data_IF_927742438807
#
_entry.id   IF_927742438807
#
_cell.length_a   1.000
_cell.length_b   1.000
_cell.length_c   1.000
_cell.angle_alpha   90.00
_cell.angle_beta   90.00
_cell.angle_gamma   90.00
#
_symmetry.space_group_name_H-M   'P 1'
#
loop_
_entity.id
_entity.type
_entity.pdbx_description
1 polymer ?
#
# COMPACT_ATOMS: atom_id res chain seq x y z
N UNK A 1 -14.82 -12.19 26.60
CA UNK A 1 -15.44 -13.17 25.72
C UNK A 1 -15.18 -12.92 24.18
N UNK A 2 -13.39 -13.33 24.39
CA UNK A 2 -13.17 -12.89 22.72
C UNK A 2 -13.63 -13.66 21.29
N UNK A 3 -14.26 -12.58 20.52
CA UNK A 3 -15.50 -13.92 19.68
C UNK A 3 -14.10 -13.82 18.75
N UNK A 4 -13.48 -14.74 18.48
CA UNK A 4 -11.91 -15.04 17.35
C UNK A 4 -13.03 -15.51 16.48
N UNK A 5 -13.22 -14.82 15.32
CA UNK A 5 -13.74 -15.36 13.95
C UNK A 5 -12.72 -16.09 13.58
N UNK A 6 -12.98 -17.86 13.64
CA UNK A 6 -11.86 -18.55 13.37
C UNK A 6 -11.92 -18.90 11.33
N UNK A 7 -10.55 -18.78 11.20
CA UNK A 7 -10.27 -19.00 9.80
C UNK A 7 -10.99 -19.77 9.23
N UNK A 8 -11.93 -19.93 8.30
CA UNK A 8 -12.13 -20.90 7.53
C UNK A 8 -11.94 -20.93 6.00
N UNK A 9 -11.05 -21.88 5.73
CA UNK A 9 -10.62 -21.61 4.27
C UNK A 9 -11.55 -21.76 2.89
N UNK A 10 -13.08 -22.24 3.52
CA UNK A 10 -13.95 -22.39 2.64
C UNK A 10 -15.06 -20.65 2.03
N UNK A 11 -14.65 -20.23 3.27
CA UNK A 11 -15.53 -19.27 3.83
C UNK A 11 -14.74 -17.79 2.74
N UNK A 12 -13.26 -17.98 3.00
CA UNK A 12 -12.20 -17.00 2.35
C UNK A 12 -12.28 -17.21 0.79
N UNK A 13 -12.57 -18.43 0.39
CA UNK A 13 -12.73 -18.61 -1.20
C UNK A 13 -13.91 -18.12 -1.55
N UNK A 14 -15.14 -18.59 -0.98
CA UNK A 14 -16.10 -17.65 -1.06
C UNK A 14 -16.43 -16.44 -1.83
N UNK A 15 -16.20 -15.74 -0.46
CA UNK A 15 -15.69 -14.32 -0.67
C UNK A 15 -14.61 -13.65 -1.61
N UNK A 16 -13.78 -14.47 -2.02
CA UNK A 16 -12.89 -13.81 -3.12
C UNK A 16 -13.66 -14.30 -4.32
N UNK A 17 -14.51 -14.73 -4.79
CA UNK A 17 -15.30 -15.79 -5.56
C UNK A 17 -16.16 -13.85 -5.87
N UNK A 18 -16.68 -13.88 -5.16
CA UNK A 18 -17.57 -12.62 -4.62
C UNK A 18 -17.21 -11.34 -5.29
N UNK A 19 -15.87 -10.80 -4.93
CA UNK A 19 -15.07 -9.92 -5.10
C UNK A 19 -14.76 -10.17 -6.79
N UNK A 20 -14.67 -11.03 -7.64
CA UNK A 20 -14.53 -11.89 -9.03
C UNK A 20 -15.65 -11.41 -9.60
N UNK A 21 -16.46 -11.83 -9.34
CA UNK A 21 -18.41 -11.17 -9.47
C UNK A 21 -18.58 -9.96 -9.58
N UNK A 22 -18.15 -9.19 -8.57
CA UNK A 22 -18.51 -7.59 -8.73
C UNK A 22 -17.07 -6.87 -9.75
N UNK A 23 -16.08 -7.68 -10.17
CA UNK A 23 -15.57 -6.98 -11.03
C UNK A 23 -15.89 -7.66 -12.49
N UNK A 24 -16.74 -9.00 -12.55
CA UNK A 24 -16.91 -9.77 -14.16
C UNK A 24 -15.45 -9.80 -14.15
N UNK A 25 -14.70 -10.67 -13.39
CA UNK A 25 -13.27 -11.17 -13.88
C UNK A 25 -14.01 -12.75 -14.24
N UNK A 26 -12.98 -13.46 -15.13
CA UNK A 26 -13.02 -14.90 -15.58
C UNK A 26 -12.79 -15.40 -14.09
N UNK A 27 -12.81 -16.51 -13.63
CA UNK A 27 -13.48 -17.35 -12.25
C UNK A 27 -11.90 -17.91 -12.20
N UNK A 28 -11.75 -17.90 -10.85
CA UNK A 28 -10.18 -18.04 -10.70
C UNK A 28 -9.32 -17.30 -10.78
N UNK A 29 -9.02 -16.23 -11.46
CA UNK A 29 -8.06 -15.06 -11.65
C UNK A 29 -6.99 -14.50 -10.24
N UNK A 30 -8.20 -14.42 -8.79
CA UNK A 30 -8.08 -13.63 -7.77
C UNK A 30 -7.87 -15.30 -7.01
N UNK A 31 -8.55 -16.20 -6.77
CA UNK A 31 -8.31 -17.66 -6.33
C UNK A 31 -6.85 -17.85 -6.36
N UNK A 32 -5.65 -17.67 -5.30
CA UNK A 32 -4.31 -18.22 -4.81
C UNK A 32 -3.90 -19.20 -4.02
N UNK A 33 -3.62 -19.84 -3.91
CA UNK A 33 -3.38 -21.05 -2.63
C UNK A 33 -3.03 -20.03 -0.77
N UNK A 34 -2.86 -19.02 -1.15
CA UNK A 34 -2.21 -17.99 0.33
C UNK A 34 -3.06 -16.93 0.13
N UNK A 35 -3.82 -16.76 -0.97
CA UNK A 35 -4.08 -15.32 -0.57
C UNK A 35 -5.24 -15.14 0.09
N UNK A 36 -5.69 -14.33 1.02
CA UNK A 36 -6.95 -14.44 2.28
C UNK A 36 -7.49 -12.26 1.70
N UNK A 37 -8.58 -12.41 1.30
CA UNK A 37 -9.76 -11.44 1.61
C UNK A 37 -9.52 -10.66 3.16
N UNK A 38 -8.75 -9.46 3.54
CA UNK A 38 -8.05 -9.14 4.98
C UNK A 38 -9.20 -8.20 5.00
N UNK A 39 -9.66 -7.25 4.13
CA UNK A 39 -10.72 -6.09 4.57
C UNK A 39 -11.41 -5.76 3.15
N UNK A 40 -12.81 -4.73 3.14
CA UNK A 40 -12.99 -4.56 1.99
C UNK A 40 -13.76 -2.67 2.72
N UNK A 41 -13.97 -1.88 1.67
CA UNK A 41 -14.77 -0.84 2.31
C UNK A 41 -14.39 0.31 1.31
N UNK A 42 -15.16 1.73 1.47
CA UNK A 42 -15.46 2.53 0.73
C UNK A 42 -14.90 3.77 0.94
N UNK A 43 -14.12 4.19 0.33
CA UNK A 43 -12.67 5.35 0.38
C UNK A 43 -13.05 6.37 -0.34
N UNK A 44 -12.65 7.51 0.30
CA UNK A 44 -12.65 8.72 -0.76
C UNK A 44 -11.39 8.72 -1.59
N UNK A 45 -10.93 8.69 -2.23
CA UNK A 45 -9.77 8.72 -2.99
C UNK A 45 -9.82 10.30 -3.55
N UNK A 46 -8.20 10.70 -3.70
CA UNK A 46 -7.89 11.80 -3.79
C UNK A 46 -7.73 11.84 -5.40
N UNK A 47 -7.77 12.35 -6.46
CA UNK A 47 -7.51 12.11 -8.09
C UNK A 47 -7.25 13.62 -8.66
N UNK A 48 -6.57 14.11 -9.60
CA UNK A 48 -6.01 15.02 -10.24
C UNK A 48 -7.41 16.06 -10.07
N UNK A 49 -8.76 15.85 -10.50
CA UNK A 49 -9.72 16.81 -11.04
C UNK A 49 -10.51 16.71 -9.77
N UNK A 50 -10.99 15.61 -8.99
CA UNK A 50 -11.93 15.56 -8.12
C UNK A 50 -11.73 14.27 -6.76
N UNK A 51 -12.21 14.41 -6.03
CA UNK A 51 -12.13 13.48 -5.14
C UNK A 51 -13.37 12.10 -5.82
N UNK A 52 -12.80 10.81 -5.46
CA UNK A 52 -14.10 10.23 -5.87
C UNK A 52 -14.15 8.74 -4.61
N UNK A 53 -15.32 8.55 -4.84
CA UNK A 53 -15.76 7.25 -4.00
C UNK A 53 -14.80 5.85 -4.85
N UNK A 54 -14.57 4.72 -4.15
CA UNK A 54 -13.75 3.83 -4.63
C UNK A 54 -14.07 2.89 -3.93
N UNK A 55 -14.47 1.23 -4.17
CA UNK A 55 -14.62 0.58 -3.31
C UNK A 55 -13.34 -0.29 -3.74
N UNK A 56 -12.42 -0.35 -1.78
CA UNK A 56 -11.37 -0.89 -2.15
C UNK A 56 -11.48 -2.39 -1.31
N UNK A 57 -10.62 -3.30 -1.70
CA UNK A 57 -10.54 -5.08 -1.07
C UNK A 57 -9.13 -5.05 -0.92
N UNK A 58 -9.25 -5.24 0.05
CA UNK A 58 -6.96 -5.54 0.69
C UNK A 58 -7.34 -6.74 0.88
N UNK A 59 -6.20 -7.82 0.40
CA UNK A 59 -5.90 -8.82 0.09
C UNK A 59 -4.30 -9.12 1.09
N UNK A 60 -4.09 -10.54 1.51
CA UNK A 60 -2.82 -10.65 1.97
C UNK A 60 -1.62 -9.96 1.37
N UNK A 61 -1.72 -9.80 -0.10
CA UNK A 61 -0.48 -9.58 -1.17
C UNK A 61 -0.79 -8.56 -2.39
N UNK A 62 -1.99 -8.16 -2.29
CA UNK A 62 -2.45 -7.10 -3.25
C UNK A 62 -3.77 -6.74 -2.70
N UNK A 63 -3.72 -4.85 -3.20
CA UNK A 63 -4.76 -4.14 -2.56
C UNK A 63 -5.57 -3.80 -3.88
N UNK A 64 -6.93 -4.24 -4.19
CA UNK A 64 -7.70 -3.93 -5.78
C UNK A 64 -8.48 -2.21 -5.59
N UNK A 65 -9.29 -2.06 -6.35
CA UNK A 65 -9.99 -0.95 -5.89
C UNK A 65 -10.54 -0.93 -7.36
N UNK A 66 -11.82 -0.53 -7.37
CA UNK A 66 -13.12 -0.25 -8.54
C UNK A 66 -13.65 0.59 -8.35
N UNK A 67 -14.20 1.57 -9.30
CA UNK A 67 -15.34 2.55 -9.89
C UNK A 67 -17.03 1.92 -9.14
N UNK A 68 -17.18 1.99 -8.53
CA UNK A 68 -18.54 1.57 -7.84
C UNK A 68 -19.38 2.43 -8.60
N UNK A 69 -20.62 1.28 -9.73
CA UNK A 69 -21.94 1.72 -10.27
C UNK A 69 -22.95 0.84 -9.81
N UNK A 70 -23.56 2.11 -9.41
CA UNK A 70 -24.74 1.80 -8.36
C UNK A 70 -25.59 0.82 -8.66
N UNK A 71 -26.10 1.49 -10.14
CA UNK A 71 -27.56 0.99 -11.07
C UNK A 71 -27.31 0.04 -11.64
N UNK A 72 -26.10 -0.97 -10.73
CA UNK A 72 -25.65 -2.50 -11.48
C UNK A 72 -24.82 -3.55 -10.27
N UNK A 73 -24.73 -2.80 -9.41
CA UNK A 73 -23.87 -3.56 -8.07
C UNK A 73 -22.94 -4.21 -8.74
N UNK A 74 -22.47 -3.76 -9.91
CA UNK A 74 -20.81 -4.28 -9.98
C UNK A 74 -19.66 -3.03 -10.08
N UNK A 75 -18.84 -3.35 -10.40
CA UNK A 75 -17.09 -2.38 -10.06
C UNK A 75 -16.80 -2.59 -11.37
N UNK A 76 -16.21 -1.41 -11.80
CA UNK A 76 -15.35 -1.55 -13.22
C UNK A 76 -13.93 -0.82 -13.06
N UNK A 77 -13.04 -0.84 -14.05
CA UNK A 77 -12.03 -0.50 -13.77
C UNK A 77 -10.99 -0.87 -12.81
N UNK A 78 -10.46 -1.99 -12.66
CA UNK A 78 -9.88 -2.11 -11.53
C UNK A 78 -8.99 -2.26 -11.97
N UNK A 79 -8.10 -1.75 -10.07
CA UNK A 79 -7.10 -0.89 -10.52
C UNK A 79 -5.95 -2.47 -8.97
N UNK A 80 -4.97 -2.81 -9.29
CA UNK A 80 -4.20 -3.36 -8.73
C UNK A 80 -3.01 -3.11 -8.39
N UNK A 81 -2.95 -3.06 -6.92
CA UNK A 81 -1.29 -2.43 -6.11
C UNK A 81 -0.76 -3.53 -5.67
N UNK A 82 0.69 -3.96 -6.32
CA UNK A 82 1.06 -4.69 -5.28
C UNK A 82 1.74 -4.66 -3.87
N UNK A 83 1.56 -5.15 -2.94
CA UNK A 83 1.84 -4.47 -1.59
C UNK A 83 3.15 -5.23 -1.41
N UNK A 84 4.09 -5.76 -2.37
CA UNK A 84 5.25 -5.75 -2.58
C UNK A 84 5.97 -4.41 -2.93
N UNK A 85 6.71 -3.64 -1.84
CA UNK A 85 7.46 -2.63 -2.62
C UNK A 85 6.13 -1.27 -1.91
N UNK A 86 4.97 -1.73 -1.75
CA UNK A 86 4.15 -0.35 -1.05
C UNK A 86 4.54 -0.13 0.47
N UNK A 87 4.46 1.64 1.04
CA UNK A 87 4.63 1.39 2.21
C UNK A 87 3.11 2.37 2.54
N UNK A 88 2.78 2.81 3.52
CA UNK A 88 1.74 3.54 4.14
C UNK A 88 1.68 4.38 5.36
N UNK A 89 1.46 5.71 4.81
CA UNK A 89 1.67 7.17 5.38
C UNK A 89 0.52 7.59 6.04
N UNK A 90 0.34 8.53 7.56
CA UNK A 90 -0.55 9.50 7.76
C UNK A 90 -0.76 9.85 7.15
N UNK A 91 -1.73 10.83 6.63
CA UNK A 91 -1.57 12.46 6.70
C UNK A 91 -2.40 12.89 7.37
N UNK A 92 -1.65 14.74 7.67
CA UNK A 92 -2.44 15.87 8.68
C UNK A 92 -3.78 15.93 8.06
N UNK A 93 -4.74 15.74 8.85
CA UNK A 93 -6.02 16.49 8.48
C UNK A 93 -6.03 17.59 8.43
N UNK A 94 -6.59 18.27 7.52
CA UNK A 94 -6.73 19.85 6.70
C UNK A 94 -8.19 20.30 7.00
N UNK A 95 -8.73 20.12 8.05
CA UNK A 95 -10.57 20.81 8.24
C UNK A 95 -11.62 19.99 7.12
N UNK A 96 -11.33 19.91 6.17
CA UNK A 96 -12.32 19.85 5.15
C UNK A 96 -12.04 17.94 4.72
N UNK A 97 -10.86 17.49 4.90
CA UNK A 97 -10.60 16.14 4.29
C UNK A 97 -9.88 15.87 6.13
N UNK A 98 -10.78 14.89 6.93
CA UNK A 98 -10.21 14.36 8.11
C UNK A 98 -10.13 12.70 7.65
N UNK A 99 -9.36 12.46 8.37
CA UNK A 99 -9.04 10.37 8.41
C UNK A 99 -8.20 10.14 7.44
N UNK A 100 -7.33 11.24 6.95
CA UNK A 100 -6.16 10.68 5.80
C UNK A 100 -5.48 9.81 5.65
N UNK A 101 -4.80 9.09 4.58
CA UNK A 101 -3.38 8.38 4.45
C UNK A 101 -3.01 7.95 3.19
N UNK A 102 -2.04 7.69 3.04
CA UNK A 102 -1.47 7.84 1.63
C UNK A 102 -0.83 6.59 1.25
N UNK A 103 -1.13 5.91 0.68
CA UNK A 103 -0.56 4.43 0.08
C UNK A 103 0.43 4.63 -1.04
N UNK A 104 1.90 4.33 -0.96
CA UNK A 104 2.43 4.85 -1.89
C UNK A 104 3.51 3.25 -2.04
N UNK A 105 2.90 3.60 -3.77
CA UNK A 105 3.76 2.05 -4.18
C UNK A 105 4.76 2.62 -5.43
N UNK A 106 5.85 1.13 -6.01
CA UNK A 106 6.50 1.75 -7.06
C UNK A 106 5.60 2.52 -8.82
N UNK A 107 4.26 1.53 -8.82
CA UNK A 107 3.74 2.07 -9.73
C UNK A 107 2.65 3.38 -9.55
N UNK A 108 1.99 3.18 -8.50
CA UNK A 108 1.02 3.82 -8.01
C UNK A 108 0.82 4.38 -6.55
N UNK A 109 1.07 5.82 -6.73
CA UNK A 109 0.58 6.06 -5.30
C UNK A 109 -0.45 7.14 -5.13
N UNK A 110 -1.24 6.99 -3.93
CA UNK A 110 -2.38 8.13 -3.70
C UNK A 110 -2.69 8.20 -2.10
N UNK A 111 -3.78 9.43 -2.12
CA UNK A 111 -4.13 9.54 -1.15
C UNK A 111 -5.40 9.41 -0.83
N UNK A 112 -5.97 8.63 0.27
CA UNK A 112 -7.80 8.40 0.62
C UNK A 112 -7.52 8.87 2.22
N UNK A 113 -8.90 9.00 1.86
CA UNK A 113 -9.98 9.20 3.34
C UNK A 113 -10.29 8.58 3.40
N UNK A 114 -10.72 7.62 4.57
CA UNK A 114 -11.89 6.89 5.29
C UNK A 114 -12.71 8.08 6.05
N UNK A 115 -14.35 6.67 6.09
CA UNK A 115 -15.33 8.09 6.90
C UNK A 115 -15.12 8.68 8.33
N UNK A 116 -14.53 7.83 9.37
CA UNK A 116 -14.18 8.04 10.44
C UNK A 116 -12.83 7.30 11.16
N UNK A 117 -12.26 7.90 11.84
CA UNK A 117 -10.87 7.90 12.38
C UNK A 117 -10.78 6.20 13.04
N UNK A 118 -11.87 5.37 13.48
CA UNK A 118 -11.38 3.66 13.35
C UNK A 118 -11.50 2.86 11.78
N UNK A 119 -12.40 3.40 11.31
CA UNK A 119 -11.85 2.91 9.85
C UNK A 119 -10.11 3.30 9.09
N UNK A 120 -10.21 4.64 9.30
CA UNK A 120 -8.57 4.74 9.10
C UNK A 120 -7.57 3.75 9.72
N UNK A 121 -7.84 4.14 10.91
CA UNK A 121 -6.63 3.04 12.10
C UNK A 121 -6.93 1.64 11.90
N UNK A 122 -7.88 0.64 11.48
CA UNK A 122 -7.97 -0.44 10.88
C UNK A 122 -7.62 -0.12 9.43
N UNK A 123 -7.84 0.47 8.38
CA UNK A 123 -7.01 -0.08 7.13
C UNK A 123 -5.89 0.36 7.23
N UNK A 124 -5.21 1.55 8.07
CA UNK A 124 -3.94 1.60 8.54
C UNK A 124 -3.06 0.20 8.77
N UNK A 125 -3.43 -0.32 9.66
CA UNK A 125 -2.96 -0.93 10.97
C UNK A 125 -2.84 -2.50 9.75
N UNK A 126 -4.06 -3.01 8.70
CA UNK A 126 -3.96 -4.35 7.99
C UNK A 126 -3.23 -3.80 7.14
N UNK A 127 -3.03 -2.34 6.24
CA UNK A 127 -2.09 -2.87 5.18
C UNK A 127 -1.07 -2.66 5.62
N UNK A 128 -0.10 -2.18 6.51
CA UNK A 128 0.73 -2.45 7.43
C UNK A 128 1.61 -3.59 7.73
N UNK A 129 0.20 -4.52 8.16
CA UNK A 129 0.37 -6.27 8.45
C UNK A 129 0.50 -6.66 7.24
N UNK A 130 -0.24 -6.02 6.26
CA UNK A 130 0.18 -7.10 4.92
C UNK A 130 0.98 -6.84 4.19
N UNK A 131 1.77 -5.17 4.26
CA UNK A 131 2.96 -5.19 3.82
C UNK A 131 4.66 -5.75 4.49
N UNK A 132 4.19 -5.89 6.43
CA UNK A 132 5.51 -5.86 6.62
C UNK A 132 5.71 -7.41 6.50
N UNK A 133 4.85 -8.24 5.52
CA UNK A 133 4.72 -9.68 5.49
C UNK A 133 6.03 -9.93 4.58
N UNK A 134 6.18 -9.26 3.12
CA UNK A 134 7.03 -9.17 2.61
C UNK A 134 8.53 -8.00 2.98
N UNK A 135 8.64 -7.51 4.16
CA UNK A 135 9.67 -7.14 4.51
C UNK A 135 10.95 -8.59 4.76
N UNK A 136 11.34 -9.38 4.12
CA UNK A 136 12.16 -10.08 4.13
C UNK A 136 13.59 -8.96 5.21
N UNK A 137 13.32 -8.28 6.21
CA UNK A 137 14.65 -8.38 6.82
C UNK A 137 15.93 -7.68 5.89
N UNK A 138 15.18 -7.16 4.65
CA UNK A 138 16.16 -5.86 3.63
C UNK A 138 15.41 -4.72 3.98
N UNK A 139 16.50 -3.42 3.93
CA UNK A 139 15.94 -2.28 3.90
C UNK A 139 14.97 -2.13 3.07
N UNK A 140 13.37 -2.01 2.84
CA UNK A 140 12.94 -1.14 1.68
C UNK A 140 12.56 0.26 1.42
N UNK A 141 13.35 0.90 2.46
CA UNK A 141 13.44 1.81 1.93
C UNK A 141 13.91 2.81 0.94
N UNK A 142 15.06 1.69 0.15
CA UNK A 142 15.52 1.85 -1.47
C UNK A 142 14.46 1.86 -2.19
N UNK A 143 13.31 1.05 -2.62
CA UNK A 143 12.71 1.05 -3.50
C UNK A 143 12.12 2.21 -4.00
N UNK A 144 12.45 3.41 -4.48
CA UNK A 144 11.75 4.35 -5.30
C UNK A 144 10.30 4.12 -5.67
N UNK A 145 9.29 5.18 -5.18
CA UNK A 145 7.74 4.77 -4.93
C UNK A 145 7.34 6.11 -5.81
N UNK A 146 6.52 5.81 -7.05
CA UNK A 146 5.62 6.79 -7.64
C UNK A 146 5.54 7.58 -6.60
N UNK A 147 4.92 9.26 -7.64
CA UNK A 147 4.83 10.23 -6.65
C UNK A 147 3.42 10.40 -6.67
N UNK A 148 2.78 10.81 -5.24
CA UNK A 148 1.15 11.32 -5.53
C UNK A 148 0.83 12.40 -6.55
N UNK A 149 0.48 12.31 -7.06
CA UNK A 149 -0.42 13.60 -8.24
C UNK A 149 -0.80 14.74 -7.30
N UNK A 150 -0.11 15.74 -7.44
CA UNK A 150 -1.16 16.97 -7.28
C UNK A 150 -2.29 17.60 -8.01
N UNK A 151 -3.80 17.66 -7.30
CA UNK A 151 -4.53 17.90 -7.73
C UNK A 151 -4.51 19.42 -8.57
N UNK A 152 -5.33 19.38 -9.72
CA UNK A 152 -5.26 20.50 -10.92
C UNK A 152 -5.67 21.61 -10.27
N UNK A 153 -6.71 21.41 -9.16
CA UNK A 153 -6.95 22.54 -8.29
C UNK A 153 -6.12 23.65 -7.50
N UNK A 154 -4.98 22.30 -7.13
CA UNK A 154 -3.78 23.33 -6.25
C UNK A 154 -2.64 23.42 -7.07
N UNK A 155 -2.75 23.68 -8.39
CA UNK A 155 -1.89 24.05 -9.46
C UNK A 155 -2.43 25.57 -10.37
N UNK A 156 -2.59 26.96 -9.92
CA UNK A 156 -2.75 27.86 -10.92
C UNK A 156 -1.82 28.20 -12.65
N UNK A 157 -0.24 27.93 -11.45
CA UNK A 157 0.77 28.25 -12.51
C UNK A 157 1.34 26.47 -12.77
N UNK A 158 2.45 27.00 -13.67
CA UNK A 158 3.41 25.54 -13.74
C UNK A 158 4.19 25.69 -12.62
N UNK A 159 4.46 24.26 -12.21
CA UNK A 159 5.47 24.32 -10.77
C UNK A 159 7.07 23.72 -11.14
N UNK A 160 7.31 24.55 -12.79
CA UNK A 160 8.45 24.27 -13.28
C UNK A 160 9.20 25.96 -13.73
N UNK A 161 8.28 26.35 -14.44
CA UNK A 161 8.76 27.49 -14.59
C UNK A 161 8.17 29.17 -13.85
N UNK A 162 6.74 28.50 -12.86
CA UNK A 162 6.42 29.68 -12.23
C UNK A 162 5.46 30.54 -12.92
N UNK A 163 5.80 30.92 -14.03
CA UNK A 163 4.90 31.60 -15.37
C UNK A 163 3.86 31.85 -15.75
N UNK A 164 3.66 30.45 -15.90
CA UNK A 164 2.54 29.80 -16.91
C UNK A 164 1.63 29.79 -16.57
N UNK A 165 0.04 30.45 -16.09
CA UNK A 165 -0.79 30.33 -15.98
C UNK A 165 -1.60 28.97 -16.20
N UNK A 166 -2.21 28.29 -15.97
CA UNK A 166 -3.04 27.15 -16.39
C UNK A 166 -4.48 27.47 -16.96
N UNK A 167 -5.02 27.48 -18.38
CA UNK A 167 -6.51 27.95 -19.07
C UNK A 167 -6.82 26.59 -19.65
N UNK A 168 -7.75 27.16 -20.66
CA UNK A 168 -8.63 25.81 -21.65
C UNK A 168 -7.27 26.09 -22.90
N UNK A 169 -6.93 26.65 -22.66
CA UNK A 169 -5.34 26.87 -23.84
C UNK A 169 -4.04 26.09 -23.00
N UNK A 170 -3.67 26.91 -22.18
CA UNK A 170 -2.33 26.63 -21.10
C UNK A 170 -2.84 25.00 -20.73
N UNK A 171 -2.74 23.91 -21.31
CA UNK A 171 -3.27 22.74 -20.24
C UNK A 171 -2.37 22.57 -19.33
N UNK A 172 -2.99 21.62 -18.02
CA UNK A 172 -2.07 20.77 -16.93
C UNK A 172 -1.58 19.55 -17.85
N UNK A 173 -0.39 19.15 -17.00
CA UNK A 173 0.29 18.14 -17.54
C UNK A 173 0.92 17.74 -16.06
N UNK A 174 0.85 15.85 -16.12
CA UNK A 174 1.92 15.94 -14.75
C UNK A 174 3.22 15.54 -14.99
N UNK A 175 4.17 15.62 -14.04
CA UNK A 175 5.68 14.89 -14.66
C UNK A 175 5.26 13.42 -13.97
N UNK A 176 5.93 12.20 -14.97
CA UNK A 176 5.26 11.18 -13.96
C UNK A 176 6.44 10.88 -12.86
N UNK A 177 7.48 11.59 -12.85
CA UNK A 177 8.79 11.36 -11.89
C UNK A 177 8.45 11.93 -11.16
N UNK A 178 8.39 13.27 -11.05
CA UNK A 178 7.96 13.99 -9.35
C UNK A 178 6.71 14.59 -9.02
N UNK A 179 5.78 14.32 -10.13
CA UNK A 179 4.11 14.56 -9.72
C UNK A 179 3.72 15.83 -10.03
N UNK A 180 4.52 17.04 -10.21
CA UNK A 180 3.96 18.01 -10.21
C UNK A 180 3.41 18.70 -11.36
N UNK A 181 2.78 19.56 -11.64
CA UNK A 181 1.89 20.22 -12.61
C UNK A 181 2.75 20.88 -13.47
N UNK A 182 2.51 21.30 -14.89
CA UNK A 182 3.59 22.13 -15.49
C UNK A 182 2.60 21.84 -16.68
N UNK A 183 3.59 22.97 -17.52
CA UNK A 183 2.89 23.40 -18.86
C UNK A 183 3.74 22.52 -19.77
N UNK A 184 2.78 22.78 -21.13
CA UNK A 184 3.50 21.40 -22.23
C UNK A 184 5.17 21.79 -22.37
N UNK A 185 5.35 23.20 -22.82
CA UNK A 185 6.69 23.81 -22.67
C UNK A 185 8.07 23.39 -21.39
N UNK A 186 7.32 23.53 -20.37
CA UNK A 186 8.51 22.43 -19.37
C UNK A 186 8.01 21.38 -19.00
N UNK A 187 7.71 20.60 -19.95
CA UNK A 187 7.44 18.54 -20.32
C UNK A 187 7.80 18.59 -21.61
N UNK A 188 8.24 18.69 -22.21
CA UNK A 188 8.56 18.22 -23.75
C UNK A 188 9.52 16.62 -23.64
N UNK A 189 9.85 16.13 -22.76
CA UNK A 189 10.80 15.38 -22.75
C UNK A 189 10.07 14.20 -22.00
N UNK A 190 10.33 12.71 -22.29
CA UNK A 190 9.84 11.82 -22.07
C UNK A 190 11.12 11.03 -21.80
N UNK A 191 10.65 9.76 -21.20
CA UNK A 191 11.99 8.79 -20.41
C UNK A 191 11.00 7.58 -20.05
N UNK A 192 12.22 6.77 -19.87
CA UNK A 192 11.50 5.18 -19.33
C UNK A 192 11.81 5.52 -17.83
N UNK A 193 11.17 5.14 -16.99
CA UNK A 193 10.96 5.08 -15.65
C UNK A 193 10.63 3.63 -15.35
N UNK A 194 11.96 2.82 -14.81
CA UNK A 194 11.97 1.24 -15.01
C UNK A 194 10.72 1.13 -14.18
N UNK A 195 10.60 1.68 -12.65
CA UNK A 195 9.71 1.15 -11.40
C UNK A 195 8.22 1.59 -12.15
N UNK A 196 7.77 2.00 -13.05
CA UNK A 196 6.41 2.76 -14.18
C UNK A 196 6.45 1.73 -15.62
N UNK A 197 7.34 0.90 -15.62
CA UNK A 197 7.60 0.22 -16.54
C UNK A 197 8.54 0.51 -17.98
N UNK A 198 8.40 -0.43 -19.31
CA UNK A 198 9.32 0.13 -20.18
C UNK A 198 8.79 1.39 -21.08
N UNK A 199 7.54 1.52 -21.24
CA UNK A 199 7.11 2.55 -21.53
C UNK A 199 7.85 3.83 -21.70
N UNK A 200 7.95 4.99 -22.76
CA UNK A 200 8.53 6.44 -21.91
C UNK A 200 7.34 6.93 -21.86
N UNK A 201 7.33 8.20 -20.82
CA UNK A 201 6.66 8.80 -20.07
C UNK A 201 7.28 9.75 -19.62
N UNK A 202 6.18 11.41 -19.66
CA UNK A 202 6.53 12.67 -19.64
C UNK A 202 7.08 12.79 -18.33
N UNK A 203 8.16 13.82 -18.30
CA UNK A 203 8.74 14.19 -17.39
C UNK A 203 9.25 15.92 -17.84
N UNK A 204 9.16 16.34 -16.58
CA UNK A 204 9.45 17.60 -16.52
C UNK A 204 11.01 17.64 -16.97
N UNK A 205 11.11 19.06 -17.60
CA UNK A 205 13.05 19.57 -18.09
C UNK A 205 14.07 19.07 -17.09
N UNK A 206 13.59 19.70 -15.42
CA UNK A 206 14.25 19.67 -14.31
C UNK A 206 14.65 18.19 -13.92
N UNK A 207 13.53 17.01 -14.49
CA UNK A 207 13.68 15.83 -14.07
C UNK A 207 13.99 15.08 -15.06
N UNK A 208 14.19 15.52 -16.06
CA UNK A 208 14.73 14.76 -17.54
C UNK A 208 16.11 15.19 -16.92
N UNK A 209 16.43 16.05 -16.68
CA UNK A 209 18.17 16.25 -16.18
C UNK A 209 18.86 15.48 -15.35
N UNK A 210 18.05 15.81 -14.11
CA UNK A 210 18.46 14.87 -13.11
C UNK A 210 18.44 13.35 -13.53
N UNK A 211 17.58 12.55 -14.10
CA UNK A 211 17.35 11.23 -14.81
C UNK A 211 18.74 11.21 -15.86
N UNK A 212 19.03 11.75 -16.24
CA UNK A 212 20.31 12.10 -17.17
C UNK A 212 21.11 11.95 -16.91
N UNK A 213 21.71 12.98 -15.96
CA UNK A 213 22.75 12.67 -14.73
C UNK A 213 22.96 11.10 -14.11
N UNK A 214 21.82 10.61 -13.25
CA UNK A 214 21.79 9.59 -12.71
C UNK A 214 22.39 8.20 -13.24
N UNK A 215 21.85 8.66 -14.89
CA UNK A 215 22.10 7.48 -16.00
C UNK A 215 23.65 7.48 -16.15
N UNK A 216 24.21 8.90 -16.77
CA UNK A 216 25.21 9.00 -17.09
C UNK A 216 26.47 8.55 -16.23
N UNK A 217 26.10 8.87 -14.20
CA UNK A 217 27.16 8.54 -13.39
C UNK A 217 26.77 6.76 -13.34
N UNK A 218 25.82 6.33 -13.75
CA UNK A 218 25.43 4.87 -13.83
C UNK A 218 26.53 3.95 -14.63
N UNK A 219 26.14 4.32 -15.79
CA UNK A 219 26.98 4.04 -16.67
C UNK A 219 28.90 4.24 -16.15
N UNK A 220 29.40 5.17 -16.14
CA UNK A 220 30.46 5.54 -15.29
C UNK A 220 31.05 4.69 -13.94
N UNK A 221 30.33 4.26 -13.11
CA UNK A 221 30.58 3.12 -12.32
C UNK A 221 30.42 1.74 -12.98
N UNK A 222 29.75 1.23 -13.54
CA UNK A 222 29.40 0.34 -14.32
C UNK A 222 30.95 -0.26 -15.24
N UNK A 223 31.68 0.92 -15.56
CA UNK A 223 32.69 1.17 -16.23
C UNK A 223 34.03 1.06 -15.28
N UNK A 224 34.04 1.61 -14.19
CA UNK A 224 34.86 1.71 -13.27
C UNK A 224 35.20 0.32 -12.75
N UNK A 225 33.77 -0.37 -12.08
CA UNK A 225 33.89 -2.07 -12.03
C UNK A 225 34.42 -3.03 -13.11
N UNK A 226 34.05 -2.51 -14.29
CA UNK A 226 35.17 -3.84 -14.90
C UNK A 226 36.38 -3.36 -15.41
N UNK A 227 37.24 -2.65 -14.94
CA UNK A 227 38.32 -2.03 -14.98
C UNK A 227 39.07 -2.94 -13.51
N UNK A 228 37.82 -3.03 -12.48
CA UNK A 228 38.90 -3.56 -11.31
C UNK A 228 38.37 -4.88 -11.17
N UNK A 229 37.78 -5.36 -11.70
CA UNK A 229 37.46 -6.95 -11.71
C UNK A 229 39.04 -7.65 -12.39
N UNK A 230 39.58 -6.93 -13.34
CA UNK A 230 41.04 -7.41 -14.40
C UNK A 230 42.08 -7.13 -13.20
N UNK A 231 42.33 -6.84 -11.60
CA UNK A 231 43.15 -6.45 -11.36
C UNK A 231 43.48 -7.02 -9.93
N UNK A 232 42.83 -8.48 -9.37
CA UNK A 232 43.14 -9.14 -8.34
C UNK A 232 43.79 -10.40 -8.53
N UNK A 233 44.71 -11.13 -8.75
CA UNK A 233 45.44 -12.09 -8.63
C UNK A 233 46.93 -11.53 -7.90
N UNK A 234 46.84 -11.24 -6.60
CA UNK A 234 48.13 -11.79 -5.37
C UNK A 234 47.90 -11.70 -4.32
N UNK A 235 47.46 -12.55 -3.23
CA UNK A 235 48.02 -12.61 -1.73
C UNK A 235 48.62 -11.30 -0.88
N UNK A 236 47.43 -11.90 0.13
CA UNK A 236 47.74 -12.19 1.55
C UNK A 236 46.97 -11.67 2.36
N UNK A 237 46.74 -12.45 3.75
CA UNK A 237 45.95 -12.75 4.70
C UNK A 237 45.91 -11.75 5.92
N UNK A 238 45.04 -10.97 6.46
CA UNK A 238 45.07 -10.62 7.74
C UNK A 238 43.10 -10.75 8.03
N UNK A 239 42.85 -11.62 9.34
CA UNK A 239 41.77 -11.81 10.18
C UNK A 239 41.95 -10.83 11.15
N UNK A 240 40.87 -10.20 11.32
CA UNK A 240 40.60 -9.53 12.91
C UNK A 240 39.07 -9.58 13.05
N UNK A 241 38.80 -10.17 13.59
CA UNK A 241 37.28 -9.78 14.37
C UNK A 241 36.91 -7.97 15.36
N UNK A 242 36.01 -8.24 15.51
CA UNK A 242 35.37 -7.52 16.68
C UNK A 242 34.03 -6.80 16.56
N UNK A 243 33.33 -6.60 17.88
CA UNK A 243 31.75 -7.33 18.11
C UNK A 243 31.17 -5.35 18.69
N UNK A 244 29.93 -6.31 18.60
CA UNK A 244 28.48 -5.51 19.49
C UNK A 244 28.56 -4.04 19.36
N UNK A 245 26.83 -3.50 18.90
CA UNK A 245 26.48 -3.31 20.24
C UNK A 245 25.00 -3.09 19.88
N UNK A 246 23.84 -3.53 21.02
CA UNK A 246 22.43 -3.57 21.09
C UNK A 246 21.83 -1.92 21.66
N UNK A 247 20.37 -1.87 21.87
CA UNK A 247 19.81 -1.31 22.46
C UNK A 247 18.64 -1.70 22.18
N UNK A 248 18.10 -2.10 23.37
CA UNK A 248 16.16 -2.54 23.76
C UNK A 248 15.78 -0.99 24.46
N UNK A 249 14.08 -1.77 24.25
CA UNK A 249 12.52 -1.31 25.46
C UNK A 249 12.04 -0.06 24.89
N UNK A 250 11.06 -0.04 25.60
CA UNK A 250 10.11 -1.67 25.69
C UNK A 250 8.64 -1.25 25.68
N UNK A 251 7.64 -2.06 25.18
CA UNK A 251 5.94 -2.21 25.54
C UNK A 251 5.08 -1.42 26.57
N UNK A 252 4.05 -0.90 25.99
CA UNK A 252 2.60 -0.97 26.86
C UNK A 252 1.95 -0.05 26.80
N UNK A 253 0.30 -0.02 27.04
CA UNK A 253 -0.73 -1.41 27.10
C UNK A 253 -2.12 -0.21 26.79
N UNK A 254 -3.21 -0.29 26.30
CA UNK A 254 -4.38 -0.13 26.18
C UNK A 254 -5.35 0.50 26.85
N UNK A 255 -6.07 1.31 26.56
CA UNK A 255 -8.05 0.78 26.70
C UNK A 255 -9.20 1.24 25.84
N UNK A 256 -9.80 1.33 25.18
CA UNK A 256 -11.57 1.07 24.54
C UNK A 256 -12.03 2.13 24.81
N UNK A 257 -12.74 3.02 23.60
CA UNK A 257 -14.16 2.21 23.46
C UNK A 257 -15.05 2.94 22.21
N UNK A 258 -14.96 1.86 20.74
CA UNK A 258 -16.58 1.31 20.57
C UNK A 258 -16.98 2.39 19.57
N UNK A 259 -17.15 2.18 17.81
CA UNK A 259 -18.03 1.47 16.67
C UNK A 259 -17.63 0.71 15.66
N UNK A 260 -17.78 -0.08 15.49
CA UNK A 260 -17.20 -1.27 14.45
C UNK A 260 -17.19 -1.02 12.86
N UNK A 261 -16.51 -1.02 11.52
CA UNK A 261 -16.84 -1.59 10.38
C UNK A 261 -16.72 -3.06 10.75
N UNK A 262 -17.52 -3.83 9.96
CA UNK A 262 -17.18 -5.29 9.87
C UNK A 262 -16.06 -5.82 8.95
N UNK A 263 -15.10 -6.00 9.22
CA UNK A 263 -13.80 -7.01 9.37
C UNK A 263 -13.43 -8.22 9.66
N UNK A 264 -13.37 -8.72 8.45
CA UNK A 264 -13.57 -10.22 8.79
C UNK A 264 -12.51 -10.84 9.14
N UNK A 265 -12.36 -11.00 10.28
CA UNK A 265 -11.15 -12.04 10.60
C UNK A 265 -9.58 -11.69 10.55
N UNK A 266 -9.22 -11.63 12.07
CA UNK A 266 -7.97 -11.31 12.09
C UNK A 266 -7.18 -12.79 11.66
N UNK A 267 -5.89 -12.67 10.99
CA UNK A 267 -5.12 -13.83 10.35
C UNK A 267 -4.02 -13.67 11.65
N UNK A 268 -4.33 -14.99 12.79
CA UNK A 268 -3.34 -15.23 13.25
C UNK A 268 -2.13 -15.71 12.83
N UNK A 269 -0.99 -15.84 12.44
CA UNK A 269 -0.09 -16.61 11.88
C UNK A 269 1.13 -16.87 13.14
N UNK A 270 0.31 -18.10 13.65
CA UNK A 270 1.44 -18.60 15.19
C UNK A 270 2.47 -19.12 14.64
N UNK A 271 3.45 -19.07 15.26
CA UNK A 271 4.77 -19.93 15.41
C UNK A 271 4.67 -20.56 16.99
N UNK A 272 4.71 -21.62 17.16
CA UNK A 272 5.20 -22.67 18.37
C UNK A 272 5.01 -22.85 19.94
N UNK A 273 3.99 -23.21 19.82
CA UNK A 273 4.45 -24.19 21.55
C UNK A 273 4.84 -23.36 22.88
N UNK A 274 4.16 -23.66 23.59
CA UNK A 274 4.81 -24.39 25.00
C UNK A 274 3.63 -25.41 25.84
N UNK A 275 3.45 -26.07 26.25
CA UNK A 275 3.09 -27.05 26.78
C UNK A 275 2.49 -26.20 28.47
N UNK A 276 1.72 -26.86 29.68
CA UNK A 276 1.35 -27.62 30.12
C UNK A 276 -0.41 -27.67 31.33
N UNK A 277 -0.37 -28.68 31.19
CA UNK A 277 -1.21 -29.67 32.60
C UNK A 277 -2.40 -28.79 32.66
N UNK A 278 -3.70 -29.19 32.79
CA UNK A 278 -4.71 -29.93 33.92
C UNK A 278 -4.91 -28.78 34.37
N UNK A 279 -6.43 -28.94 34.86
CA UNK A 279 -6.92 -29.99 36.02
C UNK A 279 -8.77 -29.37 36.05
N UNK A 280 -9.48 -30.55 36.67
CA UNK A 280 -10.52 -31.26 36.61
C UNK A 280 -12.10 -30.28 37.26
N UNK A 281 -12.76 -31.18 37.45
CA UNK A 281 -14.37 -30.88 38.00
C UNK A 281 -15.27 -29.58 37.31
N UNK A 282 -16.12 -30.12 37.94
CA UNK A 282 -17.32 -30.88 37.73
C UNK A 282 -18.51 -30.25 38.24
N UNK A 283 -19.51 -30.78 37.94
CA UNK A 283 -21.06 -30.20 38.79
C UNK A 283 -21.76 -29.10 38.77
N UNK A 284 -22.67 -28.78 38.44
CA UNK A 284 -24.37 -29.25 39.27
C UNK A 284 -25.02 -28.68 38.32
N UNK A 285 -26.14 -29.56 37.67
CA UNK A 285 -27.54 -29.00 37.21
C UNK A 285 -28.34 -29.27 38.42
N UNK A 286 -29.47 -27.83 38.41
CA UNK A 286 -30.34 -27.63 39.25
C UNK A 286 -31.87 -27.20 37.84
N UNK A 287 -32.78 -28.35 38.89
CA UNK A 287 -33.84 -28.46 37.87
C UNK A 287 -35.33 -27.14 38.96
N UNK A 288 -35.56 -26.57 38.07
CA UNK A 288 -36.82 -26.12 38.58
C UNK A 288 -37.24 -25.21 37.75
N UNK A 289 -38.56 -25.15 37.04
CA UNK A 289 -39.85 -25.62 37.46
C UNK A 289 -41.49 -25.30 36.49
N UNK A 290 -41.96 -26.58 36.33
CA UNK A 290 -43.20 -26.19 35.31
C UNK A 290 -43.88 -24.75 35.28
N UNK A 291 -44.76 -24.56 34.11
CA UNK A 291 -45.73 -23.83 33.33
C UNK A 291 -46.72 -22.76 34.43
N UNK A 292 -46.94 -22.04 33.51
CA UNK A 292 -48.35 -20.87 33.13
C UNK A 292 -48.72 -20.76 32.02
N UNK A 293 -49.63 -21.19 31.60
CA UNK A 293 -50.39 -19.99 30.36
C UNK A 293 -49.92 -19.75 29.00
#
# INVERSE_FOLDING_TARGET
MDNGVFYDPKQNIERIFEVERLFGFPSNKLVTSNRVLVGEGVLTKICRRKPKLRHFFLFSDVLIYGRIVLNRKVLCSPQFIDLADSCVKNVVDNGIYRNGFSILSPRKSFTVYASTSEEKTQWVIHLKKCISNFASGVQYDSVRKSPIWIPDSEASHCMVCGTTEFSLVHRRHHCRHCGKVVCDKCSTYRWILPYQGSSRVRVCSVCHTDLSTEKYNSLIRNNQQQYQCGKENNLFNVTTCVTNNRVDVTNEVADNCIITPTYLGDVNMNNDELNTESDTDSDTAEVFGSKFD
#
